data_IF_001059141609
#
_entry.id   IF_001059141609
#
_cell.length_a   1.000
_cell.length_b   1.000
_cell.length_c   1.000
_cell.angle_alpha   90.00
_cell.angle_beta   90.00
_cell.angle_gamma   90.00
#
_symmetry.space_group_name_H-M   'P 1'
#
loop_
_entity.id
_entity.type
_entity.pdbx_description
1 polymer ?
#
# COMPACT_ATOMS: atom_id res chain seq x y z
N UNK A 1 -82.57 -9.13 14.95
CA UNK A 1 -81.59 -8.50 15.75
C UNK A 1 -80.69 -9.87 16.34
N UNK A 2 -79.44 -9.97 15.28
CA UNK A 2 -78.45 -10.52 15.84
C UNK A 2 -77.27 -9.87 16.96
N UNK A 3 -76.40 -10.48 17.32
CA UNK A 3 -75.49 -9.75 18.05
C UNK A 3 -73.96 -9.83 17.62
N UNK A 4 -73.27 -9.42 16.99
CA UNK A 4 -72.06 -9.38 16.46
C UNK A 4 -71.08 -9.78 17.64
N UNK A 5 -70.47 -10.72 17.51
CA UNK A 5 -69.40 -11.63 18.29
C UNK A 5 -67.57 -10.84 17.78
N UNK A 6 -67.47 -10.56 18.51
CA UNK A 6 -65.95 -9.90 18.57
C UNK A 6 -65.21 -10.63 18.90
N UNK A 7 -64.49 -11.20 17.77
CA UNK A 7 -63.23 -12.19 18.06
C UNK A 7 -61.85 -11.47 18.47
N UNK A 8 -61.78 -11.49 19.78
CA UNK A 8 -60.19 -10.75 20.20
C UNK A 8 -59.25 -11.45 19.61
N UNK A 9 -58.57 -11.25 18.39
CA UNK A 9 -56.89 -12.06 18.08
C UNK A 9 -55.81 -11.56 19.32
N UNK A 10 -55.66 -12.95 19.81
CA UNK A 10 -54.48 -12.97 20.77
C UNK A 10 -53.47 -12.67 19.70
N UNK A 11 -52.77 -11.85 19.82
CA UNK A 11 -51.30 -11.74 19.73
C UNK A 11 -50.28 -12.35 20.16
N UNK A 12 -49.64 -13.56 19.93
CA UNK A 12 -48.57 -13.98 20.17
C UNK A 12 -47.12 -13.38 20.18
N UNK A 13 -46.94 -12.84 21.35
CA UNK A 13 -45.42 -12.28 21.60
C UNK A 13 -43.98 -13.44 21.48
N UNK A 14 -43.63 -13.38 20.67
CA UNK A 14 -42.65 -14.03 20.15
C UNK A 14 -41.59 -13.62 20.63
N UNK A 15 -41.07 -13.99 21.86
CA UNK A 15 -39.93 -13.27 22.32
C UNK A 15 -38.76 -14.26 22.24
N UNK A 16 -37.75 -13.99 20.83
CA UNK A 16 -36.45 -14.16 20.78
C UNK A 16 -35.63 -14.15 21.21
N UNK A 17 -35.21 -14.77 22.70
CA UNK A 17 -33.76 -15.22 22.78
C UNK A 17 -32.97 -15.11 22.39
N UNK A 18 -32.37 -13.78 21.63
CA UNK A 18 -30.62 -14.23 20.92
C UNK A 18 -29.99 -14.20 22.44
N UNK A 19 -29.51 -15.88 22.56
CA UNK A 19 -28.03 -16.04 23.22
C UNK A 19 -27.28 -15.28 22.54
N UNK A 20 -26.41 -14.56 22.92
CA UNK A 20 -25.36 -13.60 22.49
C UNK A 20 -24.42 -14.69 23.39
N UNK A 21 -23.59 -15.85 22.71
CA UNK A 21 -22.37 -16.01 22.33
C UNK A 21 -21.19 -15.22 23.19
N UNK A 22 -21.35 -15.00 24.80
CA UNK A 22 -20.34 -14.10 25.37
C UNK A 22 -18.57 -14.78 24.83
N UNK A 23 -18.01 -14.42 23.87
CA UNK A 23 -16.96 -15.14 23.77
C UNK A 23 -15.96 -14.18 25.02
N UNK A 24 -15.51 -15.00 25.53
CA UNK A 24 -14.07 -14.76 26.61
C UNK A 24 -13.02 -14.58 26.32
N UNK A 25 -12.49 -14.19 25.76
CA UNK A 25 -10.74 -14.40 26.05
C UNK A 25 -10.33 -15.27 26.73
N UNK A 26 -9.51 -16.14 26.19
CA UNK A 26 -8.57 -16.79 26.97
C UNK A 26 -7.13 -15.70 27.25
N UNK A 27 -6.66 -15.94 28.63
CA UNK A 27 -5.03 -15.60 28.59
C UNK A 27 -4.13 -15.62 27.23
N UNK A 28 -4.27 -17.09 26.77
CA UNK A 28 -3.70 -17.17 25.42
C UNK A 28 -3.85 -16.51 24.25
N UNK A 29 -5.31 -16.68 23.88
CA UNK A 29 -5.53 -15.09 23.44
C UNK A 29 -4.97 -13.85 23.15
N UNK A 30 -4.45 -13.43 24.58
CA UNK A 30 -4.36 -12.07 24.37
C UNK A 30 -2.69 -11.96 24.72
N UNK A 31 -2.12 -13.02 24.09
CA UNK A 31 -0.65 -13.48 23.99
C UNK A 31 -0.38 -13.92 22.87
N UNK A 32 -1.25 -14.23 21.61
CA UNK A 32 -1.63 -14.41 19.95
C UNK A 32 -2.32 -13.09 19.39
N UNK A 33 -2.85 -12.28 20.36
CA UNK A 33 -3.62 -11.02 19.59
C UNK A 33 -2.39 -10.47 18.74
N UNK A 34 -3.17 -10.93 16.82
CA UNK A 34 -2.64 -10.09 16.05
C UNK A 34 -3.19 -9.19 16.44
N UNK A 35 -2.06 -8.16 16.40
CA UNK A 35 -2.49 -6.32 16.62
C UNK A 35 -2.91 -6.26 15.28
N UNK A 36 -3.85 -5.80 15.09
CA UNK A 36 -4.68 -5.33 13.79
C UNK A 36 -3.53 -4.63 13.09
N UNK A 37 -2.60 -4.98 12.27
CA UNK A 37 -1.57 -4.53 11.44
C UNK A 37 -2.08 -2.91 11.18
N UNK A 38 -1.66 -2.24 12.18
CA UNK A 38 -1.91 -1.15 11.35
C UNK A 38 -1.37 -0.18 10.29
N UNK A 39 -2.18 -0.40 10.09
CA UNK A 39 -1.75 0.76 8.60
C UNK A 39 -1.12 1.94 8.29
N UNK A 40 -0.04 1.19 8.56
CA UNK A 40 1.12 2.26 8.90
C UNK A 40 1.16 2.58 7.04
N UNK A 41 0.37 4.09 7.04
CA UNK A 41 0.63 5.03 5.36
C UNK A 41 2.02 5.41 5.90
N UNK A 42 2.30 4.44 5.38
CA UNK A 42 4.32 4.80 4.68
C UNK A 42 3.82 5.69 3.58
N UNK A 43 4.15 6.85 4.09
CA UNK A 43 4.60 7.83 3.09
C UNK A 43 6.09 8.17 2.83
N UNK A 44 6.52 7.80 1.69
CA UNK A 44 7.70 7.53 1.65
C UNK A 44 8.61 7.82 0.33
N UNK A 45 10.02 8.15 -0.19
CA UNK A 45 10.56 8.05 -1.08
C UNK A 45 10.81 6.46 -1.71
N UNK A 46 10.38 6.29 -2.78
CA UNK A 46 10.59 4.89 -2.98
C UNK A 46 12.05 5.04 -3.98
N UNK A 47 13.53 4.48 -3.48
CA UNK A 47 14.50 4.67 -3.47
C UNK A 47 15.07 3.10 -4.48
N UNK A 48 15.90 3.67 -5.97
CA UNK A 48 16.15 2.48 -6.68
C UNK A 48 17.34 1.75 -5.46
N UNK A 49 18.02 0.53 -6.34
CA UNK A 49 19.44 0.22 -5.31
C UNK A 49 20.62 1.32 -5.57
N UNK A 50 20.50 1.63 -6.78
CA UNK A 50 21.25 3.25 -7.17
C UNK A 50 21.39 4.89 -6.33
N UNK A 51 20.67 4.62 -5.54
CA UNK A 51 20.14 5.50 -4.45
C UNK A 51 19.64 6.91 -4.95
N UNK A 52 18.87 6.13 -6.36
CA UNK A 52 17.85 7.43 -6.69
C UNK A 52 16.34 6.87 -6.66
N UNK A 53 16.11 8.23 -6.03
CA UNK A 53 14.60 8.75 -6.05
C UNK A 53 13.42 8.21 -7.16
N UNK A 54 12.49 7.54 -7.18
CA UNK A 54 11.13 7.14 -8.02
C UNK A 54 10.71 8.95 -8.10
N UNK A 55 10.53 9.53 -9.45
CA UNK A 55 9.59 10.34 -9.20
C UNK A 55 9.11 11.18 -10.08
N UNK A 56 7.73 11.37 -10.29
CA UNK A 56 6.54 11.85 -10.87
C UNK A 56 7.35 13.11 -11.39
N UNK A 57 7.08 12.37 -12.72
CA UNK A 57 7.90 13.97 -13.88
C UNK A 57 6.26 14.43 -14.98
N UNK A 58 5.24 15.37 -14.94
CA UNK A 58 4.43 15.12 -16.04
C UNK A 58 3.60 13.94 -15.78
N UNK A 59 3.56 12.89 -16.57
CA UNK A 59 2.90 11.95 -16.36
C UNK A 59 3.45 10.49 -16.45
N UNK A 60 4.57 10.90 -16.66
CA UNK A 60 5.84 9.96 -16.48
C UNK A 60 6.73 9.46 -14.77
N UNK A 61 7.42 8.62 -15.01
CA UNK A 61 8.35 7.88 -13.98
C UNK A 61 9.54 7.90 -14.10
N UNK A 62 10.17 8.69 -13.26
CA UNK A 62 11.80 8.81 -13.79
C UNK A 62 12.67 8.71 -12.31
N UNK A 63 13.62 8.29 -12.58
CA UNK A 63 14.91 8.32 -11.85
C UNK A 63 14.94 9.39 -11.30
N UNK A 64 15.51 10.62 -10.30
CA UNK A 64 16.34 11.64 -9.76
C UNK A 64 16.91 11.69 -8.44
N UNK A 65 17.72 12.54 -8.40
CA UNK A 65 18.09 12.74 -7.06
C UNK A 65 17.23 12.82 -6.03
N UNK A 66 17.10 12.31 -4.74
CA UNK A 66 16.05 12.24 -3.73
C UNK A 66 16.31 13.87 -3.15
N UNK A 67 15.16 14.20 -3.29
CA UNK A 67 14.68 15.77 -2.97
C UNK A 67 13.46 16.28 -1.68
N UNK A 68 12.92 14.65 -1.86
CA UNK A 68 11.91 15.22 0.05
C UNK A 68 10.60 15.72 -0.99
N UNK A 69 10.88 16.02 -2.31
CA UNK A 69 9.42 16.72 -3.04
C UNK A 69 8.32 15.91 -3.22
N UNK A 70 7.31 16.52 -3.22
CA UNK A 70 5.88 16.17 -3.10
C UNK A 70 5.79 15.09 -4.66
N UNK A 71 6.10 14.91 -5.20
CA UNK A 71 6.57 14.28 -6.61
C UNK A 71 7.39 13.08 -6.23
N UNK A 72 7.94 12.95 -5.36
CA UNK A 72 8.78 11.47 -5.17
C UNK A 72 8.15 10.89 -3.40
N UNK A 73 7.25 11.13 -3.36
CA UNK A 73 6.73 10.70 -2.42
C UNK A 73 5.50 9.77 -2.81
N UNK A 74 5.84 8.53 -1.89
CA UNK A 74 4.99 7.54 -2.54
C UNK A 74 4.41 6.82 -1.27
N UNK A 75 2.53 6.47 -1.08
CA UNK A 75 2.12 5.52 -0.15
C UNK A 75 1.82 4.60 -0.43
N UNK A 76 1.92 2.73 0.55
CA UNK A 76 1.29 1.69 0.04
C UNK A 76 0.21 2.00 0.43
N UNK A 77 -1.06 1.32 0.11
CA UNK A 77 -1.87 0.74 0.75
C UNK A 77 -2.73 -0.57 0.01
N UNK A 78 -2.46 -1.79 0.64
CA UNK A 78 -2.85 -3.20 1.06
C UNK A 78 -2.37 -3.56 -0.75
N UNK A 79 -1.95 -3.12 -1.64
CA UNK A 79 -1.12 -2.79 -3.02
C UNK A 79 -1.30 -2.29 -3.98
N UNK A 80 -1.83 -1.26 -3.60
CA UNK A 80 -1.96 0.24 -4.44
C UNK A 80 -0.58 1.19 -4.07
N UNK A 81 -0.10 1.51 -4.87
CA UNK A 81 0.84 2.40 -5.15
C UNK A 81 0.42 3.66 -5.02
N UNK A 82 0.32 4.16 -4.06
CA UNK A 82 -0.72 5.64 -4.30
C UNK A 82 0.53 6.83 -4.23
N UNK A 83 0.28 7.77 -4.94
CA UNK A 83 1.18 9.25 -4.84
C UNK A 83 0.53 10.57 -5.29
N UNK A 84 0.93 11.54 -4.93
CA UNK A 84 0.01 13.02 -5.07
C UNK A 84 -1.24 13.32 -5.86
N UNK A 85 -0.98 12.50 -7.26
CA UNK A 85 -2.07 12.67 -8.22
C UNK A 85 -2.67 11.60 -8.37
N UNK A 86 -3.23 10.04 -7.54
CA UNK A 86 -3.69 8.83 -7.91
C UNK A 86 -2.70 8.44 -7.91
N UNK A 87 -2.93 6.33 -8.60
CA UNK A 87 -2.41 5.24 -8.18
C UNK A 87 -1.79 4.99 -9.15
N UNK A 88 -0.35 4.32 -9.14
CA UNK A 88 0.58 3.94 -10.09
C UNK A 88 -0.02 2.80 -10.61
N UNK A 89 -0.62 2.75 -12.02
CA UNK A 89 -0.99 1.68 -12.63
C UNK A 89 -0.43 0.66 -13.80
N UNK A 90 -0.16 0.01 -14.27
CA UNK A 90 -0.11 -0.47 -15.37
C UNK A 90 -1.56 -0.45 -16.63
N UNK A 91 -0.76 0.68 -17.49
CA UNK A 91 -1.53 1.09 -18.55
C UNK A 91 -1.08 0.30 -19.57
N UNK A 92 -0.77 -0.99 -20.28
CA UNK A 92 -0.83 -1.44 -21.55
C UNK A 92 0.53 -2.61 -21.24
N UNK A 93 1.22 -3.11 -22.25
CA UNK A 93 1.76 -4.47 -21.92
C UNK A 93 3.06 -3.82 -20.82
N UNK A 94 3.94 -2.77 -21.48
CA UNK A 94 4.79 -2.46 -20.33
C UNK A 94 4.87 -1.23 -20.04
N UNK A 95 3.88 -0.32 -20.07
CA UNK A 95 3.83 1.02 -19.48
C UNK A 95 2.98 1.46 -18.33
N UNK A 96 3.87 2.30 -17.76
CA UNK A 96 3.00 3.01 -16.32
C UNK A 96 2.51 3.97 -16.70
N UNK A 97 1.00 4.22 -16.01
CA UNK A 97 0.36 5.61 -15.53
C UNK A 97 0.09 5.93 -14.43
N UNK A 98 -0.48 7.18 -14.03
CA UNK A 98 -1.04 7.64 -12.98
C UNK A 98 -2.43 7.63 -13.18
N UNK A 99 -3.51 6.76 -12.47
CA UNK A 99 -4.59 7.21 -12.56
C UNK A 99 -5.35 7.58 -11.28
N UNK A 100 -6.74 7.79 -11.31
CA UNK A 100 -7.64 7.91 -10.16
C UNK A 100 -7.56 6.63 -9.13
N UNK A 101 -7.60 6.63 -8.21
CA UNK A 101 -7.51 5.11 -7.22
C UNK A 101 -8.36 4.59 -6.95
N UNK A 102 -8.94 3.66 -7.72
CA UNK A 102 -10.31 2.54 -7.51
C UNK A 102 -9.80 1.50 -7.08
N UNK A 103 -10.46 0.23 -6.63
CA UNK A 103 -10.16 -1.64 -6.96
C UNK A 103 -9.29 -1.86 -7.86
N UNK A 104 -9.29 -1.68 -9.17
CA UNK A 104 -8.55 -1.89 -9.73
C UNK A 104 -6.90 -1.55 -9.68
N UNK A 105 -7.01 -0.42 -8.79
CA UNK A 105 -5.57 0.06 -8.89
C UNK A 105 -4.81 -0.46 -7.47
N UNK A 106 -4.96 -1.46 -6.80
CA UNK A 106 -4.24 -2.47 -5.92
C UNK A 106 -3.48 -3.89 -6.93
N UNK A 107 -2.93 -3.14 -7.29
CA UNK A 107 -2.08 -4.09 -8.29
C UNK A 107 -0.99 -4.49 -8.25
N UNK A 108 -0.43 -4.10 -7.09
CA UNK A 108 1.12 -4.28 -7.25
C UNK A 108 1.19 -5.18 -5.86
N UNK A 109 2.34 -6.30 -5.46
CA UNK A 109 2.90 -6.43 -4.69
C UNK A 109 4.51 -6.83 -4.61
N UNK A 110 4.89 -6.52 -3.03
CA UNK A 110 6.20 -6.87 -3.06
C UNK A 110 6.51 -8.30 -2.72
N UNK A 111 7.61 -8.57 -4.32
CA UNK A 111 8.30 -9.72 -3.83
C UNK A 111 9.94 -9.38 -3.39
N UNK A 112 10.18 -9.87 -2.06
CA UNK A 112 11.48 -9.35 -1.79
C UNK A 112 11.72 -7.49 -1.93
N UNK A 113 12.30 -7.24 -2.56
CA UNK A 113 13.08 -5.95 -2.89
C UNK A 113 12.46 -5.25 -4.24
N UNK A 114 11.68 -6.12 -4.91
CA UNK A 114 10.94 -5.74 -6.21
C UNK A 114 9.44 -6.00 -6.40
N UNK A 115 9.05 -4.40 -6.69
CA UNK A 115 7.48 -4.51 -7.27
C UNK A 115 6.94 -4.73 -8.73
N UNK A 116 6.19 -6.15 -7.84
CA UNK A 116 5.63 -7.22 -9.39
C UNK A 116 4.08 -6.19 -9.35
N UNK A 117 3.58 -6.27 -10.50
CA UNK A 117 2.54 -6.05 -10.94
C UNK A 117 1.53 -6.94 -11.21
N UNK A 118 1.07 -7.32 -10.40
CA UNK A 118 -0.13 -8.73 -10.79
C UNK A 118 -1.01 -8.65 -11.70
N UNK A 119 -1.35 -7.38 -12.26
CA UNK A 119 -2.23 -7.60 -13.54
C UNK A 119 -1.44 -7.62 -15.02
N UNK A 120 -0.18 -7.06 -14.67
CA UNK A 120 0.46 -6.80 -16.37
C UNK A 120 1.44 -8.37 -16.37
N UNK A 121 1.78 -8.78 -14.59
CA UNK A 121 2.86 -9.82 -14.59
C UNK A 121 3.90 -9.77 -15.13
N UNK A 122 4.32 -8.57 -14.43
CA UNK A 122 5.59 -7.58 -14.97
C UNK A 122 5.90 -7.13 -13.62
N UNK A 123 7.33 -6.69 -13.45
CA UNK A 123 8.13 -5.94 -12.23
C UNK A 123 8.35 -4.46 -12.83
N UNK A 124 8.33 -3.67 -11.81
CA UNK A 124 8.82 -2.41 -12.13
C UNK A 124 10.33 -2.36 -12.21
N UNK A 125 10.61 -1.37 -13.24
CA UNK A 125 12.26 -2.04 -14.13
C UNK A 125 12.60 -0.47 -13.97
N UNK A 126 13.94 -0.42 -13.89
CA UNK A 126 14.24 0.98 -14.60
C UNK A 126 15.14 1.03 -15.21
N UNK A 127 14.72 1.26 -16.70
CA UNK A 127 14.96 1.75 -18.25
C UNK A 127 16.00 1.35 -18.74
N UNK A 128 16.75 0.05 -19.54
CA UNK A 128 17.99 -0.14 -20.07
C UNK A 128 19.60 -0.08 -19.08
N UNK A 129 19.04 -0.30 -17.60
CA UNK A 129 19.72 -0.78 -16.62
C UNK A 129 21.01 0.35 -16.26
N UNK A 130 20.14 1.74 -16.87
CA UNK A 130 21.14 2.96 -16.80
C UNK A 130 20.82 3.60 -15.22
N UNK A 131 21.58 3.36 -14.78
CA UNK A 131 21.71 4.00 -12.80
C UNK A 131 22.22 5.47 -13.26
N UNK A 132 21.19 6.48 -13.85
CA UNK A 132 21.51 8.10 -13.52
C UNK A 132 19.79 8.34 -13.69
N UNK A 133 20.30 10.13 -13.12
CA UNK A 133 19.09 10.83 -13.10
C UNK A 133 18.56 10.70 -14.74
N UNK A 134 17.03 10.82 -14.55
CA UNK A 134 16.24 11.20 -15.79
C UNK A 134 16.02 9.75 -16.81
N UNK A 135 16.33 8.79 -16.10
CA UNK A 135 15.70 7.51 -16.57
C UNK A 135 14.55 7.26 -16.34
N UNK A 136 13.63 6.70 -17.39
CA UNK A 136 12.39 6.65 -17.24
C UNK A 136 12.05 4.79 -16.34
N UNK A 137 11.18 4.83 -15.71
CA UNK A 137 10.06 3.42 -15.29
C UNK A 137 9.93 3.05 -16.32
N UNK A 138 9.74 1.55 -16.19
CA UNK A 138 8.30 0.91 -17.05
C UNK A 138 7.99 -0.73 -16.13
N UNK A 139 7.36 -1.16 -16.71
CA UNK A 139 7.41 -2.87 -16.67
C UNK A 139 8.15 -3.63 -17.61
N UNK A 140 8.84 -4.74 -16.82
CA UNK A 140 10.04 -5.65 -17.67
C UNK A 140 9.43 -7.21 -16.84
N UNK A 141 9.52 -7.87 -17.46
CA UNK A 141 10.13 -9.68 -17.14
C UNK A 141 10.72 -9.40 -16.25
N UNK A 142 10.31 -9.74 -14.50
CA UNK A 142 10.81 -10.20 -13.22
C UNK A 142 12.26 -11.03 -13.72
N UNK A 143 13.62 -10.33 -13.44
CA UNK A 143 14.60 -11.03 -13.72
C UNK A 143 15.31 -10.92 -12.58
N UNK A 144 15.12 -9.94 -11.40
CA UNK A 144 15.99 -9.61 -10.13
C UNK A 144 17.21 -8.99 -10.18
N UNK A 145 17.35 -8.25 -11.13
CA UNK A 145 18.37 -7.11 -11.77
C UNK A 145 18.67 -6.26 -10.74
N UNK A 146 19.42 -5.29 -10.52
CA UNK A 146 19.39 -4.16 -9.65
C UNK A 146 18.60 -3.21 -10.09
N UNK A 147 18.60 -3.00 -11.29
CA UNK A 147 17.76 -1.96 -11.97
C UNK A 147 15.52 -2.95 -11.91
N UNK A 148 15.35 -3.77 -11.20
CA UNK A 148 14.04 -3.59 -10.27
C UNK A 148 14.38 -4.16 -8.65
N UNK A 149 15.66 -3.42 -8.82
CA UNK A 149 15.22 -3.49 -6.99
C UNK A 149 15.24 -2.25 -6.21
N UNK A 150 14.40 -1.97 -5.52
CA UNK A 150 13.39 -1.10 -4.48
C UNK A 150 13.29 -1.07 -3.36
N UNK A 151 13.27 0.00 -2.46
CA UNK A 151 13.27 0.02 -1.39
C UNK A 151 12.45 1.76 -1.06
N UNK A 152 11.86 1.50 0.56
CA UNK A 152 11.67 2.63 0.78
C UNK A 152 12.31 3.15 1.65
N UNK A 153 12.81 4.85 1.00
CA UNK A 153 13.71 5.46 1.79
C UNK A 153 13.40 5.61 3.26
N UNK A 154 14.24 5.36 4.19
CA UNK A 154 14.22 5.02 5.73
C UNK A 154 14.47 6.90 6.48
N UNK A 155 13.62 6.80 7.05
CA UNK A 155 13.64 8.06 7.79
C UNK A 155 15.03 7.72 8.83
N UNK A 156 15.81 8.57 8.37
CA UNK A 156 17.24 8.35 9.54
C UNK A 156 16.39 8.59 11.17
N UNK A 157 16.57 8.06 11.89
CA UNK A 157 15.79 7.77 13.03
C UNK A 157 16.80 9.10 14.13
N UNK A 158 15.65 9.81 14.88
CA UNK A 158 16.15 11.11 15.75
C UNK A 158 17.47 10.31 16.53
N UNK A 159 17.60 9.32 16.90
CA UNK A 159 18.63 8.76 17.37
C UNK A 159 19.98 8.47 16.49
N UNK A 160 19.82 8.45 15.50
CA UNK A 160 20.92 8.04 14.20
C UNK A 160 21.20 8.96 13.96
N UNK A 161 20.70 10.49 14.26
CA UNK A 161 20.98 11.76 14.20
C UNK A 161 21.87 11.76 15.29
N UNK A 162 21.28 12.04 16.60
CA UNK A 162 22.09 12.47 17.81
C UNK A 162 23.60 11.77 18.12
N UNK A 163 23.33 10.31 17.34
CA UNK A 163 24.92 9.49 17.26
C UNK A 163 26.15 10.11 16.72
N UNK A 164 24.97 10.66 15.37
CA UNK A 164 26.35 11.04 14.25
C UNK A 164 27.20 12.35 14.94
N UNK A 165 26.01 13.38 15.54
CA UNK A 165 26.29 14.47 15.99
C UNK A 165 27.56 14.39 17.20
N UNK A 166 27.15 13.40 18.27
CA UNK A 166 27.70 13.15 18.79
C UNK A 166 29.69 12.91 18.45
N UNK A 167 29.29 11.85 17.29
CA UNK A 167 31.22 11.46 16.90
C UNK A 167 31.70 12.49 16.28
N UNK A 168 30.96 13.80 15.85
CA UNK A 168 31.99 14.91 14.96
C UNK A 168 32.30 15.72 16.09
N UNK A 169 32.30 15.09 17.70
CA UNK A 169 32.75 16.21 18.48
C UNK A 169 33.72 15.81 19.34
#
# INVERSE_FOLDING_TARGET
MRPHSVRVSMLALVVVVISGCSYKPTPDDLLMGSAPMQRTDITSALVTSAGFCVTLSGQQLLTQPCDESANQQFSWDAGALELARGCLVASGRSELAVAECQETSYQWQWQGDRLFNRQAALCLDVAGRRHKPGTPLRLAECFGGANQSFEWKREESLLEQLELKSLIR
#
